data_IF_469105678905
#
_entry.id   IF_469105678905
#
_cell.length_a   1.000
_cell.length_b   1.000
_cell.length_c   1.000
_cell.angle_alpha   90.00
_cell.angle_beta   90.00
_cell.angle_gamma   90.00
#
_symmetry.space_group_name_H-M   'P 1'
#
loop_
_entity.id
_entity.type
_entity.pdbx_description
1 polymer ?
#
# COMPACT_ATOMS: atom_id res chain seq x y z
N UNK A 1 -1.55 -31.50 3.22
CA UNK A 1 -0.63 -30.24 3.56
C UNK A 1 -2.36 -29.51 4.12
N UNK A 2 -1.46 -29.30 5.95
CA UNK A 2 -2.90 -28.42 6.59
C UNK A 2 -3.58 -27.03 6.28
N UNK A 3 -3.14 -26.29 5.32
CA UNK A 3 -4.26 -25.06 4.86
C UNK A 3 -3.23 -23.82 6.21
N UNK A 4 -2.16 -24.44 6.68
CA UNK A 4 -1.38 -23.42 7.34
C UNK A 4 -0.45 -22.42 6.75
N UNK A 5 -0.31 -21.77 7.20
CA UNK A 5 0.82 -20.25 5.72
C UNK A 5 1.97 -20.50 6.47
N UNK A 6 2.78 -21.21 6.08
CA UNK A 6 3.81 -21.85 6.18
C UNK A 6 4.99 -20.47 5.91
N UNK A 7 4.81 -19.64 4.58
CA UNK A 7 5.61 -18.67 4.64
C UNK A 7 4.94 -17.53 3.96
N UNK A 8 5.40 -16.05 4.27
CA UNK A 8 5.12 -14.94 3.96
C UNK A 8 6.52 -14.01 4.21
N UNK A 9 7.06 -13.15 3.02
CA UNK A 9 7.81 -12.84 2.75
C UNK A 9 7.60 -11.87 1.91
N UNK A 10 8.12 -10.65 2.47
CA UNK A 10 8.18 -9.48 1.73
C UNK A 10 6.86 -8.48 1.42
N UNK A 11 6.16 -8.57 2.29
CA UNK A 11 4.31 -8.40 1.96
C UNK A 11 4.04 -7.44 3.07
N UNK A 12 3.47 -6.27 3.23
CA UNK A 12 3.46 -5.02 3.95
C UNK A 12 2.92 -5.97 5.54
N UNK A 13 1.71 -6.97 5.54
CA UNK A 13 1.83 -7.25 6.25
C UNK A 13 2.76 -7.70 7.66
N UNK A 14 3.86 -7.78 6.94
CA UNK A 14 4.95 -8.08 8.24
C UNK A 14 6.22 -7.17 8.23
N UNK A 15 6.15 -5.88 6.94
CA UNK A 15 6.76 -5.47 7.59
C UNK A 15 6.38 -4.48 9.09
N UNK A 16 7.48 -3.65 9.68
CA UNK A 16 7.00 -2.79 10.91
C UNK A 16 7.03 -0.96 9.98
N UNK A 17 6.12 -0.90 11.02
CA UNK A 17 5.11 0.40 9.75
C UNK A 17 4.14 -0.27 9.16
N UNK A 18 3.83 1.04 8.48
CA UNK A 18 2.71 0.67 7.25
C UNK A 18 1.46 0.89 7.57
N UNK A 19 0.84 1.12 6.49
CA UNK A 19 -0.55 2.05 6.07
C UNK A 19 -1.49 0.49 6.67
N UNK A 20 -2.00 0.60 8.08
CA UNK A 20 -2.70 -0.65 9.09
C UNK A 20 -4.07 -1.58 7.91
N UNK A 21 -4.87 -0.35 7.00
CA UNK A 21 -5.91 -0.91 6.43
C UNK A 21 -5.12 -2.08 5.48
N UNK A 22 -3.83 -1.63 5.04
CA UNK A 22 -3.11 -2.73 3.88
C UNK A 22 -3.04 -4.22 4.68
N UNK A 23 -2.36 -4.16 5.63
CA UNK A 23 -1.98 -5.32 6.37
C UNK A 23 -3.15 -5.67 6.70
N UNK A 24 -4.16 -5.49 7.01
CA UNK A 24 -5.63 -6.18 7.82
C UNK A 24 -6.21 -6.68 6.42
N UNK A 25 -6.45 -5.65 5.38
CA UNK A 25 -6.71 -6.24 4.01
C UNK A 25 -5.93 -7.87 3.26
N UNK A 26 -4.49 -7.65 3.67
CA UNK A 26 -3.93 -8.47 3.24
C UNK A 26 -3.88 -9.62 4.11
N UNK A 27 -3.80 -9.78 5.14
CA UNK A 27 -4.71 -10.62 6.39
C UNK A 27 -5.30 -11.64 6.05
N UNK A 28 -6.36 -10.80 5.50
CA UNK A 28 -8.26 -11.25 5.28
C UNK A 28 -7.96 -12.33 3.55
N UNK A 29 -7.14 -11.25 2.82
CA UNK A 29 -7.16 -12.38 1.48
C UNK A 29 -6.39 -13.41 1.30
N UNK A 30 -5.31 -13.50 2.27
CA UNK A 30 -4.26 -14.30 2.09
C UNK A 30 -4.85 -15.84 2.53
N UNK A 31 -5.80 -15.98 3.44
CA UNK A 31 -7.01 -16.84 3.96
C UNK A 31 -7.93 -17.48 2.78
N UNK A 32 -8.31 -16.70 1.85
CA UNK A 32 -9.47 -16.39 0.65
C UNK A 32 -8.82 -17.33 -0.46
N UNK A 33 -7.17 -17.25 -1.11
CA UNK A 33 -6.62 -17.69 -1.53
C UNK A 33 -6.83 -19.75 -1.76
N UNK A 34 -7.24 -20.00 -0.48
CA UNK A 34 -7.31 -21.08 -0.25
C UNK A 34 -8.82 -21.68 -0.85
N UNK A 35 -9.63 -20.76 -1.13
CA UNK A 35 -10.95 -21.42 -1.26
C UNK A 35 -11.34 -21.33 -2.67
N UNK A 36 -12.32 -22.07 -3.32
CA UNK A 36 -12.67 -22.43 -4.58
C UNK A 36 -12.23 -24.12 -5.36
N UNK A 37 -12.87 -24.68 -6.32
CA UNK A 37 -12.56 -25.82 -6.88
C UNK A 37 -11.61 -25.42 -8.18
N UNK A 38 -11.81 -23.92 -8.84
CA UNK A 38 -11.60 -23.76 -9.99
C UNK A 38 -10.82 -22.17 -9.79
N UNK A 39 -9.71 -21.96 -10.93
CA UNK A 39 -9.34 -20.72 -10.47
C UNK A 39 -9.99 -19.33 -10.62
N UNK A 40 -10.98 -19.38 -11.35
CA UNK A 40 -12.52 -18.29 -11.57
C UNK A 40 -12.62 -18.26 -9.85
N UNK A 41 -12.97 -19.29 -9.20
CA UNK A 41 -13.92 -19.31 -8.38
C UNK A 41 -12.86 -18.87 -6.61
N UNK A 42 -11.38 -18.92 -7.14
CA UNK A 42 -10.70 -18.57 -6.18
C UNK A 42 -10.39 -17.11 -6.55
N UNK A 43 -10.71 -16.92 -7.21
CA UNK A 43 -10.41 -15.26 -8.01
C UNK A 43 -11.59 -14.65 -7.45
N UNK A 44 -12.74 -15.20 -7.31
CA UNK A 44 -14.21 -14.78 -7.00
C UNK A 44 -14.01 -14.78 -5.26
N UNK A 45 -13.53 -15.46 -4.39
CA UNK A 45 -13.48 -15.46 -3.36
C UNK A 45 -12.84 -14.51 -2.54
N UNK A 46 -11.38 -13.58 -3.35
CA UNK A 46 -10.36 -12.93 -3.19
C UNK A 46 -11.47 -11.75 -3.78
N UNK A 47 -11.83 -11.75 -4.45
CA UNK A 47 -12.46 -10.40 -5.06
C UNK A 47 -13.27 -10.25 -4.13
N UNK A 48 -14.28 -10.87 -3.72
CA UNK A 48 -15.68 -10.73 -2.63
C UNK A 48 -14.82 -9.53 -1.60
N UNK A 49 -13.89 -10.10 -1.14
CA UNK A 49 -12.97 -9.52 -0.03
C UNK A 49 -12.46 -8.22 -0.64
N UNK A 50 -11.65 -7.40 -1.76
CA UNK A 50 -11.30 -6.78 -1.93
C UNK A 50 -12.66 -5.84 -2.32
N UNK A 51 -13.88 -6.08 -2.79
CA UNK A 51 -14.67 -5.15 -2.57
C UNK A 51 -15.72 -4.59 -1.09
N UNK A 52 -15.39 -5.70 -0.36
CA UNK A 52 -15.84 -5.22 0.83
C UNK A 52 -14.93 -4.38 1.71
N UNK A 53 -13.60 -4.20 1.39
CA UNK A 53 -12.28 -2.90 1.55
C UNK A 53 -13.18 -1.87 1.00
N UNK A 54 -13.33 -2.19 -0.40
CA UNK A 54 -13.28 -1.36 -1.31
C UNK A 54 -14.61 -0.02 -0.77
N UNK A 55 -15.77 -1.08 -0.49
CA UNK A 55 -17.07 -0.39 -0.04
C UNK A 55 -16.73 0.56 1.48
N UNK A 56 -15.89 -0.15 2.28
CA UNK A 56 -15.76 0.67 3.60
C UNK A 56 -15.10 2.14 3.36
N UNK A 57 -14.13 2.00 1.91
CA UNK A 57 -13.66 3.47 1.32
C UNK A 57 -14.62 4.31 1.27
N UNK A 58 -15.80 3.59 -0.03
CA UNK A 58 -16.43 4.66 -0.33
C UNK A 58 -17.82 4.85 0.18
N UNK A 59 -17.89 3.96 1.42
CA UNK A 59 -19.02 4.75 2.13
C UNK A 59 -18.52 5.67 3.26
N UNK A 60 -17.09 5.91 3.54
CA UNK A 60 -15.98 6.64 4.70
C UNK A 60 -16.57 5.97 6.04
N UNK A 61 -16.42 4.73 6.20
CA UNK A 61 -16.33 4.25 7.34
C UNK A 61 -17.44 4.51 8.29
N UNK A 62 -18.73 4.89 7.59
CA UNK A 62 -20.07 5.33 8.24
C UNK A 62 -20.32 4.16 8.97
N UNK A 63 -20.62 3.13 9.11
CA UNK A 63 -21.07 2.19 9.67
C UNK A 63 -19.38 1.72 10.81
N UNK A 64 -18.36 1.98 10.91
CA UNK A 64 -17.86 1.63 12.08
C UNK A 64 -17.33 2.92 13.04
N UNK A 65 -17.08 2.79 13.88
CA UNK A 65 -16.37 3.36 15.33
C UNK A 65 -15.13 4.28 15.15
N UNK A 66 -15.17 5.45 15.61
CA UNK A 66 -14.00 6.27 15.19
C UNK A 66 -12.61 6.38 15.82
N UNK A 67 -12.72 5.41 16.54
CA UNK A 67 -11.51 4.53 17.46
C UNK A 67 -10.66 3.50 16.38
N UNK A 68 -12.05 2.11 15.75
CA UNK A 68 -11.62 1.68 14.80
C UNK A 68 -11.53 2.28 13.46
N UNK A 69 -11.75 3.26 13.14
CA UNK A 69 -11.41 3.86 11.32
C UNK A 69 -10.31 4.26 11.67
N UNK A 70 -9.66 4.88 12.91
CA UNK A 70 -8.39 5.43 13.02
C UNK A 70 -7.18 4.48 13.02
N UNK A 71 -7.87 2.96 13.70
CA UNK A 71 -6.43 2.12 13.70
C UNK A 71 -6.41 1.93 12.11
N UNK A 72 -7.43 1.84 11.80
CA UNK A 72 -7.23 0.86 10.01
C UNK A 72 -7.10 1.58 8.90
N UNK A 73 -7.08 3.25 9.31
CA UNK A 73 -6.47 4.13 8.15
C UNK A 73 -4.97 5.15 9.00
N UNK A 74 -4.98 4.47 10.21
CA UNK A 74 -3.38 4.93 10.71
C UNK A 74 -2.34 4.27 9.82
N UNK A 75 -1.63 4.98 9.44
CA UNK A 75 0.23 4.45 9.39
C UNK A 75 0.56 4.65 10.55
N UNK A 76 1.79 3.96 10.59
CA UNK A 76 2.95 4.34 11.91
C UNK A 76 4.65 3.96 10.40
N UNK A 77 5.31 4.86 11.42
CA UNK A 77 7.12 4.83 11.01
C UNK A 77 7.36 4.92 12.12
N UNK A 78 8.98 4.53 12.13
CA UNK A 78 9.63 4.77 13.15
C UNK A 78 10.76 5.70 12.85
N UNK A 79 11.02 6.83 13.20
CA UNK A 79 12.32 7.50 13.37
C UNK A 79 13.47 7.20 13.08
N UNK A 80 14.55 6.57 12.60
CA UNK A 80 15.88 5.99 12.83
C UNK A 80 16.48 7.48 13.49
N UNK A 81 16.49 8.24 13.80
CA UNK A 81 17.52 9.64 13.92
C UNK A 81 16.30 10.55 14.63
N UNK A 82 17.26 11.25 15.74
CA UNK A 82 16.35 12.62 15.93
C UNK A 82 15.41 13.93 15.35
N UNK A 83 14.44 13.76 15.59
CA UNK A 83 13.89 15.71 14.81
C UNK A 83 14.68 16.42 14.23
N UNK A 84 16.10 16.71 15.29
CA UNK A 84 16.66 17.77 15.39
C UNK A 84 17.83 17.17 14.08
N UNK A 85 18.30 16.09 13.96
CA UNK A 85 19.17 15.27 13.09
C UNK A 85 18.58 15.45 11.30
N UNK A 86 17.00 15.17 11.07
CA UNK A 86 16.25 15.29 10.50
C UNK A 86 16.24 16.41 9.43
N UNK A 87 16.47 17.81 9.96
CA UNK A 87 16.48 19.34 9.35
C UNK A 87 15.29 19.53 8.56
N UNK A 88 15.86 19.79 7.17
CA UNK A 88 14.88 19.94 5.87
C UNK A 88 13.76 19.65 5.33
N UNK A 89 14.20 18.03 5.60
CA UNK A 89 14.00 16.54 5.01
C UNK A 89 12.29 16.82 5.18
N UNK A 90 11.57 16.30 3.79
CA UNK A 90 10.37 16.41 4.00
C UNK A 90 10.15 14.61 4.14
N UNK A 91 8.91 14.40 5.24
CA UNK A 91 8.28 13.10 5.07
C UNK A 91 6.99 13.10 6.09
N UNK A 92 6.28 11.97 5.67
CA UNK A 92 5.11 12.04 6.83
C UNK A 92 5.42 11.99 8.33
N UNK A 93 6.50 11.06 8.40
CA UNK A 93 7.32 11.05 9.59
C UNK A 93 7.37 12.04 10.58
N UNK A 94 8.15 13.31 9.59
CA UNK A 94 8.94 13.92 10.00
C UNK A 94 8.17 15.28 10.37
N UNK A 95 6.99 15.64 9.48
CA UNK A 95 5.83 16.61 9.29
C UNK A 95 5.29 15.77 10.81
N UNK A 96 4.84 14.54 11.27
CA UNK A 96 4.06 14.07 12.35
C UNK A 96 4.73 14.17 13.66
N UNK A 97 6.03 14.28 13.68
CA UNK A 97 6.87 14.67 14.72
C UNK A 97 6.95 16.24 15.24
N UNK A 98 7.05 17.10 14.15
CA UNK A 98 6.60 18.38 14.38
C UNK A 98 5.31 18.98 14.94
N UNK A 99 4.09 18.00 14.40
CA UNK A 99 3.29 18.37 14.85
C UNK A 99 2.95 18.14 16.40
N UNK A 100 4.32 16.55 15.90
CA UNK A 100 3.86 16.15 18.33
C UNK A 100 4.76 16.90 19.01
N UNK A 101 5.30 17.73 18.22
CA UNK A 101 6.49 18.77 19.30
C UNK A 101 5.77 20.00 19.66
N UNK A 102 4.99 20.57 19.01
CA UNK A 102 4.02 21.70 18.80
C UNK A 102 3.18 21.57 19.37
N UNK A 103 2.55 20.30 20.06
CA UNK A 103 0.99 19.96 20.45
C UNK A 103 1.99 19.56 22.24
N UNK A 104 2.62 18.23 22.05
CA UNK A 104 3.06 17.74 23.21
C UNK A 104 4.30 18.44 23.72
N UNK A 105 4.66 19.24 23.11
CA UNK A 105 6.20 19.82 23.71
C UNK A 105 7.65 19.04 23.19
N UNK A 106 8.47 19.60 22.95
CA UNK A 106 9.81 19.31 22.80
C UNK A 106 10.19 18.21 23.13
N UNK A 107 9.69 17.87 24.44
CA UNK A 107 10.41 16.99 25.43
C UNK A 107 10.28 14.90 24.26
N UNK A 108 8.82 15.32 24.08
CA UNK A 108 8.62 13.82 23.02
C UNK A 108 9.50 13.64 21.87
N UNK A 109 10.14 14.62 20.85
CA UNK A 109 11.01 14.13 20.26
C UNK A 109 12.63 14.66 20.47
N UNK A 110 12.96 14.41 21.59
CA UNK A 110 14.62 14.81 21.37
C UNK A 110 14.67 13.47 21.20
N UNK A 111 14.76 12.26 21.65
CA UNK A 111 14.98 10.58 21.49
C UNK A 111 15.04 10.46 20.40
N UNK A 112 16.18 9.29 20.04
CA UNK A 112 15.43 8.54 18.79
C UNK A 112 14.55 7.65 18.73
N UNK A 113 14.09 6.82 17.64
CA UNK A 113 13.05 5.98 17.76
C UNK A 113 11.65 6.08 18.16
N UNK A 114 11.62 7.41 17.64
CA UNK A 114 10.07 7.78 18.12
C UNK A 114 9.01 7.29 16.79
N UNK A 115 8.44 6.41 17.33
CA UNK A 115 6.90 5.92 16.41
C UNK A 115 5.79 6.97 16.33
N UNK A 116 5.95 7.89 14.30
CA UNK A 116 4.80 8.74 14.63
C UNK A 116 4.06 8.04 13.62
N UNK A 117 2.65 8.12 15.09
CA UNK A 117 1.68 7.18 13.49
C UNK A 117 0.82 8.49 13.56
N UNK A 118 -0.10 8.43 11.99
CA UNK A 118 -0.48 9.68 11.70
C UNK A 118 -1.62 9.40 10.73
N UNK A 119 -2.45 9.90 10.42
CA UNK A 119 -3.53 9.85 9.00
C UNK A 119 -2.94 10.71 8.00
N UNK A 120 -3.41 10.72 6.74
CA UNK A 120 -3.52 11.64 5.80
C UNK A 120 -4.62 12.52 5.61
N UNK A 121 -4.45 13.98 5.98
CA UNK A 121 -5.80 14.94 5.79
C UNK A 121 -6.17 15.14 4.24
N UNK A 122 -7.02 15.43 4.14
CA UNK A 122 -7.49 15.63 2.52
C UNK A 122 -6.83 17.47 2.08
N UNK A 123 -6.90 17.85 3.26
CA UNK A 123 -6.70 19.40 3.38
C UNK A 123 -5.28 19.78 3.75
N UNK A 124 -4.53 20.80 3.07
CA UNK A 124 -4.73 21.78 2.35
C UNK A 124 -4.22 21.13 0.89
N UNK A 125 -5.54 20.89 -0.19
CA UNK A 125 -5.80 20.25 -1.20
C UNK A 125 -4.38 21.10 -1.83
N UNK A 126 -3.84 20.52 -3.60
CA UNK A 126 -2.33 20.75 -3.72
C UNK A 126 -1.11 20.72 -2.79
N UNK A 127 -1.21 20.42 -1.56
CA UNK A 127 -0.22 19.98 -1.08
C UNK A 127 0.43 18.39 -0.91
N UNK A 128 1.89 18.23 -1.07
CA UNK A 128 2.54 17.08 -0.58
C UNK A 128 2.02 16.54 -0.09
N UNK A 129 1.65 15.12 0.16
CA UNK A 129 1.46 14.25 1.39
C UNK A 129 1.47 13.95 2.76
N UNK A 130 3.53 14.46 2.52
CA UNK A 130 4.09 14.75 3.79
C UNK A 130 3.66 15.82 4.82
N UNK A 131 3.43 16.76 3.81
CA UNK A 131 2.47 17.93 4.42
C UNK A 131 1.15 18.02 5.46
N UNK A 132 0.36 17.11 5.20
CA UNK A 132 -0.48 16.96 5.28
C UNK A 132 -0.70 15.55 6.10
N UNK A 133 0.19 14.80 6.71
CA UNK A 133 0.15 13.65 7.86
C UNK A 133 -0.21 15.05 9.31
N UNK A 134 -1.14 13.60 10.05
CA UNK A 134 -2.02 14.30 11.14
C UNK A 134 -1.54 13.60 12.22
N UNK A 135 -0.65 13.58 13.14
CA UNK A 135 -0.71 12.95 14.36
C UNK A 135 -2.11 12.06 15.08
N UNK A 136 -1.91 11.07 14.82
CA UNK A 136 -3.19 10.19 15.45
C UNK A 136 -3.48 10.27 16.85
N UNK A 137 -2.66 10.64 18.02
CA UNK A 137 -2.86 11.43 19.15
C UNK A 137 -3.60 12.76 19.51
N UNK A 138 -3.77 13.59 18.29
CA UNK A 138 -4.94 14.59 18.55
C UNK A 138 -6.37 14.12 18.60
N UNK A 139 -6.43 12.92 18.34
CA UNK A 139 -8.14 12.49 18.37
C UNK A 139 -8.25 11.63 19.64
N UNK A 140 -7.44 11.61 20.32
CA UNK A 140 -7.40 11.13 21.74
C UNK A 140 -7.33 12.45 23.01
N UNK A 141 -7.66 13.70 22.38
CA UNK A 141 -7.24 14.72 23.34
C UNK A 141 -8.48 15.85 23.41
N UNK A 142 -8.68 16.46 24.45
CA UNK A 142 -9.79 17.53 24.95
C UNK A 142 -10.43 18.49 23.33
N UNK A 143 -11.50 17.95 23.14
CA UNK A 143 -12.27 18.05 21.74
C UNK A 143 -12.01 19.76 21.18
N UNK A 144 -11.62 20.67 22.19
CA UNK A 144 -11.08 22.64 21.78
C UNK A 144 -9.91 22.27 21.59
N UNK A 145 -8.95 21.46 22.27
CA UNK A 145 -7.36 21.34 21.92
C UNK A 145 -7.22 20.94 20.68
N UNK A 146 -8.02 19.48 20.50
CA UNK A 146 -8.20 18.78 18.62
C UNK A 146 -8.35 19.92 18.00
N UNK A 147 -9.40 20.91 18.12
CA UNK A 147 -10.03 21.56 17.19
C UNK A 147 -9.08 22.85 16.80
N UNK A 148 -8.41 23.16 18.00
CA UNK A 148 -7.47 24.13 17.74
C UNK A 148 -6.16 23.73 16.75
N UNK A 149 -5.57 22.58 17.08
CA UNK A 149 -4.22 22.23 16.21
C UNK A 149 -4.94 21.32 14.98
N UNK A 150 -5.76 20.95 14.58
CA UNK A 150 -6.71 20.66 13.73
C UNK A 150 -6.78 22.02 12.55
N UNK A 151 -7.48 22.78 12.86
CA UNK A 151 -7.81 23.96 12.15
C UNK A 151 -6.16 24.74 12.00
N UNK A 152 -5.57 24.62 12.86
CA UNK A 152 -4.19 25.13 12.61
C UNK A 152 -3.39 23.91 11.41
N UNK A 153 -3.32 23.14 11.48
CA UNK A 153 -2.76 22.05 10.29
C UNK A 153 -3.54 22.10 9.02
N UNK A 154 -4.69 21.28 8.92
CA UNK A 154 -5.55 21.83 7.83
C UNK A 154 -6.24 22.93 7.65
N UNK A 155 -5.82 23.92 7.49
CA UNK A 155 -5.93 25.47 6.98
C UNK A 155 -7.21 25.18 7.03
N UNK A 156 -8.11 24.71 7.75
CA UNK A 156 -9.97 24.99 7.66
C UNK A 156 -10.18 26.05 9.18
N UNK A 157 -11.44 26.39 8.67
CA UNK A 157 -11.92 27.81 9.33
C UNK A 157 -13.30 26.88 10.41
N UNK A 158 -13.76 25.77 10.25
CA UNK A 158 -15.09 25.40 10.92
C UNK A 158 -14.30 24.04 11.50
N UNK A 159 -15.00 23.99 13.04
CA UNK A 159 -14.64 22.48 13.08
C UNK A 159 -15.42 20.89 12.69
N UNK A 160 -14.25 20.38 12.47
CA UNK A 160 -14.23 19.46 11.43
C UNK A 160 -14.34 17.85 12.16
N UNK A 161 -15.24 16.92 12.06
CA UNK A 161 -15.32 15.27 12.42
C UNK A 161 -14.15 14.83 11.75
N UNK A 162 -13.50 13.71 12.33
CA UNK A 162 -12.81 12.71 11.64
C UNK A 162 -13.13 12.65 10.43
N UNK A 163 -13.74 12.20 9.74
CA UNK A 163 -14.05 11.65 8.40
C UNK A 163 -14.33 12.60 7.39
N UNK A 164 -14.10 14.00 7.86
CA UNK A 164 -14.16 15.08 6.94
C UNK A 164 -12.33 15.27 6.55
N UNK A 165 -11.71 15.17 7.73
CA UNK A 165 -10.45 15.64 7.69
C UNK A 165 -9.43 14.24 6.86
N UNK A 166 -10.21 13.23 7.02
CA UNK A 166 -9.61 11.68 5.89
C UNK A 166 -9.12 12.36 4.48
N UNK A 167 -8.14 12.10 3.75
CA UNK A 167 -8.07 11.70 2.78
C UNK A 167 -8.82 10.66 1.90
N UNK A 168 -9.51 10.64 1.86
CA UNK A 168 -10.44 8.90 1.38
C UNK A 168 -9.60 8.81 0.12
N UNK A 169 -9.71 9.74 -0.79
CA UNK A 169 -8.87 9.20 -2.30
C UNK A 169 -7.62 8.94 -2.17
N UNK A 170 -6.93 9.47 -1.13
CA UNK A 170 -5.32 9.05 -0.78
C UNK A 170 -5.35 7.37 -0.44
N UNK A 171 -6.22 6.61 0.82
CA UNK A 171 -6.48 5.66 1.23
C UNK A 171 -6.93 5.00 0.03
N UNK A 172 -8.11 5.33 -0.96
CA UNK A 172 -8.72 3.98 -1.59
C UNK A 172 -7.28 4.11 -2.93
N UNK A 173 -6.42 5.30 -3.22
CA UNK A 173 -5.62 4.69 -4.50
C UNK A 173 -4.48 3.94 -3.86
N UNK A 174 -4.84 3.70 -2.52
CA UNK A 174 -3.78 2.79 -1.97
C UNK A 174 -3.69 1.76 -1.89
N UNK A 175 -5.34 1.21 -1.65
CA UNK A 175 -6.24 0.33 -1.82
C UNK A 175 -5.86 -0.49 -3.24
N UNK A 176 -6.59 0.14 -3.85
CA UNK A 176 -6.35 0.39 -5.83
C UNK A 176 -4.96 -0.53 -6.11
N UNK A 177 -4.13 -0.10 -5.76
CA UNK A 177 -2.43 -0.65 -5.96
C UNK A 177 -2.32 -2.08 -5.45
N UNK A 178 -2.65 -2.06 -3.92
CA UNK A 178 -2.58 -3.40 -3.47
C UNK A 178 -3.19 -4.40 -4.16
N UNK A 179 -4.37 -3.83 -4.57
CA UNK A 179 -5.48 -4.84 -5.09
C UNK A 179 -4.94 -5.35 -6.37
N UNK A 180 -4.42 -4.42 -6.90
CA UNK A 180 -3.34 -4.50 -8.80
C UNK A 180 -2.52 -5.32 -8.58
N UNK A 181 -1.34 -5.21 -7.28
CA UNK A 181 -0.33 -6.08 -7.15
C UNK A 181 -1.13 -7.47 -6.68
N UNK A 182 -2.08 -7.54 -6.02
CA UNK A 182 -2.06 -8.98 -5.44
C UNK A 182 -3.05 -9.83 -6.22
N UNK A 183 -3.89 -9.13 -6.85
CA UNK A 183 -5.01 -10.10 -7.43
C UNK A 183 -5.57 -9.52 -8.68
N UNK A 184 -5.24 -8.62 -9.46
CA UNK A 184 -5.88 -8.29 -10.76
C UNK A 184 -4.64 -8.22 -12.04
N UNK A 185 -3.99 -8.21 -11.48
CA UNK A 185 -2.68 -8.35 -12.66
C UNK A 185 -2.27 -9.74 -12.51
N UNK A 186 -2.08 -10.45 -11.44
CA UNK A 186 -1.90 -12.18 -11.45
C UNK A 186 -2.82 -12.37 -12.36
N UNK A 187 -4.26 -12.14 -12.01
CA UNK A 187 -5.73 -12.75 -12.78
C UNK A 187 -5.40 -12.47 -14.34
N UNK A 188 -5.22 -11.48 -14.82
CA UNK A 188 -4.77 -11.30 -16.05
C UNK A 188 -3.65 -11.98 -16.96
N UNK A 189 -2.82 -11.81 -15.62
CA UNK A 189 -1.64 -13.11 -16.20
C UNK A 189 -1.67 -14.39 -16.44
N UNK A 190 -2.75 -15.04 -16.03
CA UNK A 190 -3.45 -16.20 -15.91
C UNK A 190 -5.06 -16.45 -16.75
N UNK A 191 -4.58 -15.66 -17.54
CA UNK A 191 -5.79 -15.12 -18.58
C UNK A 191 -7.63 -15.10 -18.02
N UNK A 192 -7.40 -14.85 -16.42
CA UNK A 192 -8.44 -15.19 -15.84
C UNK A 192 -8.86 -13.03 -16.14
N UNK A 193 -10.34 -13.28 -16.34
CA UNK A 193 -11.11 -12.10 -16.24
C UNK A 193 -11.19 -11.11 -14.80
N UNK A 194 -10.45 -9.65 -15.50
CA UNK A 194 -10.60 -9.04 -14.56
C UNK A 194 -11.95 -9.30 -13.30
N UNK A 195 -11.05 -9.78 -11.80
CA UNK A 195 -12.06 -10.16 -11.03
C UNK A 195 -12.99 -8.75 -9.87
N UNK A 196 -11.88 -7.64 -10.09
CA UNK A 196 -12.20 -6.34 -9.19
C UNK A 196 -12.55 -5.66 -10.61
N UNK A 197 -14.04 -5.70 -11.14
CA UNK A 197 -13.88 -4.38 -12.07
C UNK A 197 -13.65 -2.86 -12.00
N UNK A 198 -14.21 -2.91 -10.60
CA UNK A 198 -13.67 -1.26 -10.04
C UNK A 198 -12.30 -0.92 -9.82
N UNK A 199 -11.55 -1.67 -10.03
CA UNK A 199 -10.20 -1.41 -10.10
C UNK A 199 -9.60 -1.74 -11.44
N UNK A 200 -9.57 -0.77 -12.47
CA UNK A 200 -8.88 -0.81 -14.24
C UNK A 200 -7.23 -1.54 -13.82
N UNK A 201 -7.21 -2.21 -14.36
CA UNK A 201 -5.80 -2.50 -15.06
C UNK A 201 -4.75 -0.95 -15.13
N UNK A 202 -3.37 -1.16 -15.46
CA UNK A 202 -2.89 -0.01 -15.75
C UNK A 202 -2.68 -0.53 -17.52
N UNK A 203 -2.15 0.84 -18.27
CA UNK A 203 -2.42 0.50 -19.79
C UNK A 203 -1.19 -0.62 -19.98
N UNK A 204 -0.07 -0.53 -19.10
CA UNK A 204 1.10 -1.23 -19.70
C UNK A 204 0.81 -3.22 -19.48
N UNK A 205 0.14 -3.03 -19.15
CA UNK A 205 -0.54 -4.75 -18.77
C UNK A 205 -0.93 -5.20 -19.86
N UNK A 206 -1.97 -4.80 -20.94
CA UNK A 206 -2.53 -5.22 -22.34
C UNK A 206 -1.76 -5.07 -22.91
N UNK A 207 -0.03 -4.54 -23.24
CA UNK A 207 0.77 -5.29 -23.81
C UNK A 207 1.39 -5.90 -23.49
N UNK A 208 1.68 -6.34 -22.15
CA UNK A 208 2.10 -7.54 -21.62
C UNK A 208 1.51 -8.91 -21.88
N UNK A 209 0.09 -8.52 -21.58
CA UNK A 209 -0.83 -10.21 -21.98
C UNK A 209 -0.68 -10.26 -23.27
N UNK A 210 -0.89 -9.41 -24.09
CA UNK A 210 -0.70 -9.85 -25.54
C UNK A 210 0.59 -10.15 -26.32
N UNK A 211 1.93 -9.90 -25.71
CA UNK A 211 3.20 -10.50 -25.85
C UNK A 211 3.40 -11.91 -25.20
N UNK A 212 2.48 -12.25 -24.41
CA UNK A 212 2.52 -13.52 -23.87
C UNK A 212 1.80 -14.56 -24.69
N UNK A 213 1.13 -13.95 -25.28
CA UNK A 213 -0.17 -14.73 -26.09
C UNK A 213 0.08 -14.71 -27.75
N UNK A 214 1.31 -13.53 -27.88
CA UNK A 214 2.16 -13.76 -28.98
C UNK A 214 2.59 -15.18 -29.33
N UNK A 215 2.80 -15.90 -30.11
CA UNK A 215 2.93 -17.01 -30.47
C UNK A 215 4.44 -16.85 -30.98
N UNK A 216 4.51 -15.37 -32.04
CA UNK A 216 5.85 -14.96 -32.60
C UNK A 216 6.41 -14.41 -31.83
N UNK A 217 7.43 -15.24 -30.85
CA UNK A 217 8.48 -14.49 -29.82
C UNK A 217 9.53 -13.82 -30.84
N UNK A 218 10.28 -12.83 -30.63
CA UNK A 218 11.17 -12.18 -31.86
C UNK A 218 12.60 -12.70 -30.97
N UNK A 219 13.50 -13.51 -31.50
CA UNK A 219 14.02 -13.74 -30.92
C UNK A 219 15.37 -12.79 -31.22
N UNK A 220 16.45 -12.44 -29.68
CA UNK A 220 17.03 -11.61 -29.90
C UNK A 220 18.46 -12.48 -30.68
N UNK A 221 18.35 -11.01 -31.25
CA UNK A 221 19.51 -11.10 -32.31
C UNK A 221 20.89 -11.73 -31.88
N UNK A 222 21.03 -11.26 -30.60
CA UNK A 222 22.13 -12.36 -29.96
C UNK A 222 21.87 -13.51 -29.42
N UNK A 223 20.78 -14.39 -29.89
CA UNK A 223 20.87 -15.53 -30.13
C UNK A 223 20.98 -16.22 -31.31
N UNK A 224 21.26 -15.08 -32.31
CA UNK A 224 21.29 -16.20 -33.44
C UNK A 224 22.98 -16.13 -33.98
N UNK A 225 23.96 -15.02 -32.93
CA UNK A 225 25.14 -15.32 -33.15
C UNK A 225 25.99 -15.47 -32.08
N UNK A 226 25.32 -16.81 -31.93
CA UNK A 226 26.37 -17.78 -30.91
C UNK A 226 27.30 -18.19 -31.68
N UNK A 227 28.87 -18.11 -31.59
CA UNK A 227 29.69 -18.55 -32.25
C UNK A 227 29.82 -19.94 -32.82
N UNK A 228 29.44 -20.87 -33.42
CA UNK A 228 29.89 -22.34 -33.47
C UNK A 228 30.71 -23.00 -32.88
N UNK A 229 30.48 -23.53 -31.92
CA UNK A 229 31.55 -24.69 -31.24
C UNK A 229 32.81 -24.88 -32.64
N UNK A 230 33.52 -24.68 -32.40
CA UNK A 230 35.03 -25.80 -33.78
C UNK A 230 35.47 -26.52 -32.80
N UNK A 231 34.41 -27.72 -32.22
CA UNK A 231 35.04 -28.97 -31.81
C UNK A 231 34.39 -30.13 -32.49
N UNK A 232 34.53 -30.09 -33.96
CA UNK A 232 34.50 -30.94 -35.25
C UNK A 232 35.80 -30.99 -35.72
N UNK A 233 36.57 -31.62 -34.98
CA UNK A 233 38.24 -31.65 -36.90
C UNK A 233 39.06 -32.50 -35.36
N UNK A 234 39.00 -33.24 -34.71
CA UNK A 234 40.12 -33.70 -34.74
C UNK A 234 40.04 -35.53 -34.08
N UNK A 235 39.31 -36.16 -34.39
CA UNK A 235 39.73 -37.40 -34.44
C UNK A 235 39.40 -38.30 -35.90
N UNK A 236 40.36 -38.50 -36.08
CA UNK A 236 41.04 -39.84 -37.38
C UNK A 236 41.73 -40.31 -37.44
N UNK A 237 42.71 -40.96 -36.34
CA UNK A 237 43.55 -42.32 -36.57
C UNK A 237 43.60 -43.11 -35.50
N UNK A 238 43.16 -44.12 -35.61
CA UNK A 238 43.68 -45.51 -35.28
C UNK A 238 42.83 -46.95 -36.18
N UNK A 239 43.16 -47.27 -37.19
CA UNK A 239 43.97 -48.67 -37.10
C UNK A 239 44.10 -48.45 -38.53
#
# INVERSE_FOLDING_TARGET
HDGTLAELKGFEIKRRGELKLIKLFQAELFDKFLHGSTLEECYSAVAAVANRWLDLLDNQGKDIADSELLEYISESSTMSKSLAEYGDQKSCAVTTAKRLADFLGDTMVKDKGLRCQYIVACEPKGTPVSERAVPVAIFGTDPEVMNFYLRKWCKTSSDVGIRLIIDWSYYKQRLHSAIQKVITIPAAMQKVANPVPRVRHPDWLHKKVREKDDTFHQRKLDDMFSPANKDCLLDTKRT
#
